data_IF_777605348259
#
_entry.id   IF_777605348259
#
_cell.length_a   1.000
_cell.length_b   1.000
_cell.length_c   1.000
_cell.angle_alpha   90.00
_cell.angle_beta   90.00
_cell.angle_gamma   90.00
#
_symmetry.space_group_name_H-M   'P 1'
#
loop_
_entity.id
_entity.type
_entity.pdbx_description
1 polymer ?
#
# COMPACT_ATOMS: atom_id res chain seq x y z
N UNK A 1 26.40 13.36 -4.59
CA UNK A 1 26.89 13.41 -3.26
C UNK A 1 26.07 12.61 -2.42
N UNK A 2 26.61 10.94 -2.00
CA UNK A 2 25.42 10.17 -0.92
C UNK A 2 25.57 10.37 0.12
N UNK A 3 24.27 10.65 0.67
CA UNK A 3 24.01 11.56 2.40
C UNK A 3 25.02 10.55 2.78
N UNK A 4 25.55 10.89 4.25
CA UNK A 4 26.62 9.93 4.99
C UNK A 4 25.72 9.11 5.43
N UNK A 5 25.82 7.96 6.82
CA UNK A 5 25.09 7.33 7.21
C UNK A 5 24.80 7.87 8.80
N UNK A 6 25.14 8.71 9.06
CA UNK A 6 24.73 9.63 10.36
C UNK A 6 23.75 10.45 9.54
N UNK A 7 22.91 10.76 8.74
CA UNK A 7 22.32 12.02 7.76
C UNK A 7 21.31 10.98 7.43
N UNK A 8 21.52 9.74 7.12
CA UNK A 8 20.64 8.44 6.71
C UNK A 8 19.88 8.14 7.90
N UNK A 9 20.56 8.19 9.01
CA UNK A 9 20.03 7.16 10.28
C UNK A 9 19.09 8.71 11.07
N UNK A 10 19.45 10.00 10.83
CA UNK A 10 19.01 11.35 11.33
C UNK A 10 17.68 11.59 10.12
N UNK A 11 17.13 11.43 8.85
CA UNK A 11 16.26 11.29 7.94
C UNK A 11 14.60 9.90 8.38
N UNK A 12 15.26 8.85 8.45
CA UNK A 12 14.65 7.83 8.86
C UNK A 12 14.25 8.39 10.54
N UNK A 13 14.46 8.84 11.41
CA UNK A 13 14.06 9.34 12.61
C UNK A 13 12.37 10.04 11.89
N UNK A 14 12.40 10.58 10.81
CA UNK A 14 10.74 11.51 10.57
C UNK A 14 9.98 10.27 10.55
N UNK A 15 10.11 9.13 10.39
CA UNK A 15 8.80 7.66 11.00
C UNK A 15 8.51 7.71 12.23
N UNK A 16 9.48 7.52 13.34
CA UNK A 16 9.64 7.44 14.73
C UNK A 16 8.08 9.12 15.36
N UNK A 17 8.46 9.95 14.31
CA UNK A 17 7.04 10.94 14.82
C UNK A 17 6.16 11.22 13.77
N UNK A 18 5.47 10.10 12.89
CA UNK A 18 4.55 9.98 12.14
C UNK A 18 3.58 10.09 13.09
N UNK A 19 2.99 10.76 12.91
CA UNK A 19 1.55 10.99 13.76
C UNK A 19 0.18 10.06 13.15
N UNK A 20 -0.14 10.40 11.12
CA UNK A 20 -0.68 9.51 10.33
C UNK A 20 -0.09 8.77 9.26
N UNK A 21 -0.29 7.87 9.03
CA UNK A 21 0.52 7.11 8.47
C UNK A 21 -0.82 6.24 7.38
N UNK A 22 -0.47 6.39 5.99
CA UNK A 22 -1.07 5.59 5.12
C UNK A 22 0.09 4.03 5.09
N UNK A 23 -0.55 2.91 4.87
CA UNK A 23 0.02 1.65 4.79
C UNK A 23 -0.57 0.69 3.15
N UNK A 24 0.19 0.37 2.58
CA UNK A 24 -0.83 -0.08 1.70
C UNK A 24 0.00 -1.89 1.38
N UNK A 25 -0.92 -2.78 1.54
CA UNK A 25 -0.53 -3.49 0.96
C UNK A 25 -1.03 -4.26 -0.27
N UNK A 26 0.07 -4.76 -1.18
CA UNK A 26 -0.15 -5.23 -2.08
C UNK A 26 -1.17 -6.88 -1.89
N UNK A 27 -1.04 -7.46 -2.86
CA UNK A 27 -1.66 -8.50 -3.30
C UNK A 27 -0.86 -9.72 -3.36
N UNK A 28 -0.07 -10.13 -3.71
CA UNK A 28 1.35 -10.30 -3.69
C UNK A 28 1.69 -10.82 -2.25
N UNK A 29 1.87 -9.76 -1.30
CA UNK A 29 1.90 -10.46 -0.04
C UNK A 29 0.75 -10.36 0.74
N UNK A 30 0.02 -10.78 0.92
CA UNK A 30 -1.13 -11.36 1.51
C UNK A 30 -2.02 -12.74 0.93
N UNK A 31 -1.42 -12.73 -0.39
CA UNK A 31 -1.70 -14.08 -1.24
C UNK A 31 -0.64 -15.53 -1.38
N UNK A 32 -0.91 -16.71 -1.50
CA UNK A 32 0.03 -17.98 -1.87
C UNK A 32 0.42 -17.78 -3.15
N UNK A 33 0.98 -18.86 -3.36
CA UNK A 33 1.65 -18.76 -4.89
C UNK A 33 0.55 -19.47 -5.12
N UNK A 34 -0.62 -20.02 -5.44
CA UNK A 34 -1.65 -20.43 -5.85
C UNK A 34 -2.61 -19.13 -6.17
N UNK A 35 -2.75 -17.89 -5.42
CA UNK A 35 -3.83 -16.81 -6.30
C UNK A 35 -4.30 -16.65 -4.75
N UNK A 36 -4.45 -17.69 -3.86
CA UNK A 36 -5.42 -17.77 -2.67
C UNK A 36 -5.32 -16.74 -1.96
N UNK A 37 -5.68 -16.55 -0.97
CA UNK A 37 -5.57 -15.20 0.13
C UNK A 37 -4.46 -16.08 1.55
N UNK A 38 -3.77 -15.37 1.85
CA UNK A 38 -2.52 -16.06 2.75
C UNK A 38 -2.92 -15.29 4.47
N UNK A 39 -4.39 -16.50 5.22
CA UNK A 39 -4.63 -15.88 5.99
C UNK A 39 -3.90 -15.48 7.19
N UNK A 40 -2.69 -16.00 6.96
CA UNK A 40 -1.82 -15.88 8.30
C UNK A 40 -0.66 -14.49 7.91
N UNK A 41 -0.73 -14.32 6.67
CA UNK A 41 -0.42 -13.37 5.90
C UNK A 41 -1.01 -12.07 6.73
N UNK A 42 -2.12 -12.01 6.30
CA UNK A 42 -3.26 -11.31 6.72
C UNK A 42 -3.47 -10.88 8.21
N UNK A 43 -2.97 -11.74 9.15
CA UNK A 43 -3.24 -11.83 10.69
C UNK A 43 -1.86 -10.83 10.88
N UNK A 44 -1.09 -11.49 10.49
CA UNK A 44 0.27 -10.43 10.70
C UNK A 44 0.32 -9.21 9.99
N UNK A 45 -0.09 -8.82 9.12
CA UNK A 45 0.02 -7.54 8.64
C UNK A 45 -1.36 -6.42 9.79
N UNK A 46 -2.31 -7.42 10.34
CA UNK A 46 -3.25 -6.63 11.16
C UNK A 46 -2.83 -6.78 12.18
N UNK A 47 -1.91 -7.83 12.80
CA UNK A 47 -1.36 -7.52 13.99
C UNK A 47 -0.20 -6.64 14.30
N UNK A 48 0.73 -5.76 13.23
CA UNK A 48 1.25 -4.62 13.11
C UNK A 48 0.08 -3.56 13.46
N UNK A 49 -0.19 -3.49 12.27
CA UNK A 49 -1.13 -2.12 12.03
C UNK A 49 -2.07 -1.84 13.67
N UNK A 50 -2.33 -3.34 14.39
CA UNK A 50 -3.09 -2.93 15.41
C UNK A 50 -2.25 -2.25 16.78
N UNK A 51 -0.61 -2.72 16.23
CA UNK A 51 0.21 -2.15 17.03
C UNK A 51 0.79 -0.38 17.28
N UNK A 52 0.65 -0.26 15.67
CA UNK A 52 0.92 1.05 15.85
C UNK A 52 -0.36 1.94 15.85
N UNK A 53 -1.62 1.49 15.84
CA UNK A 53 -2.60 2.01 16.47
C UNK A 53 -2.69 2.09 17.61
N UNK A 54 -2.47 1.12 18.70
CA UNK A 54 -2.53 1.39 20.05
C UNK A 54 -1.17 2.44 20.75
N UNK A 55 0.23 2.17 19.68
CA UNK A 55 1.11 3.43 19.95
C UNK A 55 0.63 4.88 19.21
N UNK A 56 -0.77 4.80 19.14
CA UNK A 56 -1.04 6.41 19.16
C UNK A 56 -1.35 7.11 17.62
N UNK A 57 -0.66 6.08 17.52
CA UNK A 57 -0.40 6.40 15.20
C UNK A 57 -1.81 6.10 14.60
N UNK A 58 -2.26 7.07 13.76
CA UNK A 58 -3.86 7.32 13.14
C UNK A 58 -3.26 6.02 12.07
N UNK A 59 -3.89 5.13 11.59
CA UNK A 59 -3.32 4.38 10.44
C UNK A 59 -4.40 4.70 9.72
N UNK A 60 -4.48 4.41 8.46
CA UNK A 60 -5.06 4.55 6.82
C UNK A 60 -4.55 3.12 6.46
N UNK A 61 -5.27 2.60 6.26
CA UNK A 61 -5.06 1.23 5.36
C UNK A 61 -5.51 0.75 3.87
N UNK A 62 -4.34 0.80 3.14
CA UNK A 62 -5.18 0.58 2.01
C UNK A 62 -4.85 -0.57 1.29
N UNK A 63 -5.79 -2.06 1.44
CA UNK A 63 -5.95 -3.03 1.06
C UNK A 63 -5.80 -3.56 -0.50
N UNK A 64 -5.65 -4.90 -1.36
CA UNK A 64 -5.57 -5.22 -2.00
C UNK A 64 -6.44 -6.55 -2.30
N UNK A 65 -6.42 -7.25 -3.26
CA UNK A 65 -6.50 -8.81 -3.70
C UNK A 65 -8.07 -9.31 -3.43
N UNK A 66 -9.08 -8.40 -3.41
CA UNK A 66 -10.25 -8.95 -3.89
C UNK A 66 -10.80 -9.47 -4.69
N UNK A 67 -10.19 -9.18 -5.62
CA UNK A 67 -10.25 -10.01 -7.22
C UNK A 67 -9.93 -11.77 -6.96
N UNK A 68 -8.83 -11.78 -6.04
CA UNK A 68 -8.22 -12.82 -6.10
C UNK A 68 -8.98 -13.92 -4.91
N UNK A 69 -9.68 -13.18 -4.16
CA UNK A 69 -10.14 -13.88 -2.91
C UNK A 69 -11.92 -14.08 -3.49
N UNK A 70 -12.34 -13.58 -4.49
CA UNK A 70 -13.62 -13.86 -5.19
C UNK A 70 -13.66 -15.38 -6.26
N UNK A 71 -11.98 -14.72 -6.39
CA UNK A 71 -11.50 -16.17 -7.47
C UNK A 71 -12.05 -17.44 -6.92
N UNK A 72 -11.39 -17.31 -5.67
CA UNK A 72 -11.20 -18.72 -4.60
C UNK A 72 -12.59 -19.19 -4.19
N UNK A 73 -13.48 -17.83 -4.02
CA UNK A 73 -14.56 -18.35 -3.17
C UNK A 73 -15.64 -18.68 -4.66
N UNK A 74 -15.70 -18.26 -5.15
CA UNK A 74 -16.17 -19.16 -6.54
C UNK A 74 -16.11 -20.05 -7.16
N UNK A 75 -14.57 -21.03 -6.60
CA UNK A 75 -13.98 -22.01 -7.18
C UNK A 75 -13.76 -22.19 -8.33
N UNK A 76 -13.49 -20.79 -9.02
CA UNK A 76 -12.81 -20.62 -10.06
C UNK A 76 -11.30 -21.33 -10.28
N UNK A 77 -10.77 -21.47 -11.18
CA UNK A 77 -9.06 -22.38 -11.33
C UNK A 77 -8.33 -21.40 -11.43
N UNK A 78 -9.05 -20.50 -12.19
CA UNK A 78 -8.18 -18.71 -12.82
C UNK A 78 -8.89 -17.90 -12.41
N UNK A 79 -7.84 -17.02 -12.51
CA UNK A 79 -8.59 -15.30 -12.71
C UNK A 79 -9.29 -15.78 -14.06
N UNK A 80 -10.65 -14.76 -14.12
CA UNK A 80 -11.37 -14.55 -15.32
C UNK A 80 -10.50 -13.22 -16.32
N UNK A 81 -10.91 -13.53 -17.37
CA UNK A 81 -10.47 -12.75 -19.05
C UNK A 81 -11.22 -11.42 -18.98
N UNK A 82 -12.65 -11.58 -18.42
CA UNK A 82 -13.96 -10.57 -19.28
C UNK A 82 -14.13 -9.71 -17.93
N UNK A 83 -14.24 -8.32 -18.10
CA UNK A 83 -14.60 -7.21 -17.37
C UNK A 83 -15.64 -7.73 -16.43
N UNK A 84 -16.68 -8.32 -17.02
CA UNK A 84 -17.67 -8.74 -15.84
C UNK A 84 -17.56 -9.58 -14.46
N UNK A 85 -16.74 -10.47 -14.91
CA UNK A 85 -16.60 -11.56 -14.72
C UNK A 85 -15.33 -11.41 -13.47
N UNK A 86 -14.65 -10.18 -13.53
CA UNK A 86 -13.82 -9.57 -12.64
C UNK A 86 -14.09 -9.06 -11.72
N UNK A 87 -15.40 -8.28 -11.96
CA UNK A 87 -15.87 -7.53 -11.45
C UNK A 87 -16.77 -8.43 -10.67
N UNK A 88 -17.37 -9.33 -10.85
CA UNK A 88 -18.01 -10.21 -10.06
C UNK A 88 -17.32 -10.94 -8.92
N UNK A 89 -15.83 -11.08 -9.59
CA UNK A 89 -14.89 -11.39 -8.98
C UNK A 89 -14.89 -10.97 -7.36
N UNK A 90 -14.55 -9.40 -8.07
CA UNK A 90 -14.30 -8.54 -7.15
C UNK A 90 -15.36 -8.18 -5.81
N UNK A 91 -16.50 -7.98 -6.25
CA UNK A 91 -17.69 -7.83 -5.59
C UNK A 91 -17.97 -9.04 -4.15
N UNK A 92 -17.80 -10.72 -4.42
CA UNK A 92 -17.66 -11.31 -4.05
C UNK A 92 -16.45 -11.49 -2.77
N UNK A 93 -15.07 -11.31 -3.62
CA UNK A 93 -14.09 -11.38 -2.62
C UNK A 93 -14.38 -9.90 -1.63
N UNK A 94 -14.42 -8.90 -2.15
CA UNK A 94 -14.14 -7.84 -0.96
C UNK A 94 -15.25 -7.83 0.12
N UNK A 95 -16.67 -8.43 -0.14
CA UNK A 95 -16.89 -9.23 1.16
C UNK A 95 -16.62 -9.92 1.90
N UNK A 96 -15.73 -10.80 1.69
CA UNK A 96 -14.28 -12.06 2.24
C UNK A 96 -14.11 -11.02 3.05
N UNK A 97 -13.13 -10.57 2.00
CA UNK A 97 -11.95 -9.84 2.72
C UNK A 97 -12.26 -8.71 4.02
N UNK A 98 -13.48 -7.87 3.67
CA UNK A 98 -13.72 -7.12 4.96
C UNK A 98 -14.48 -7.56 5.83
N UNK A 99 -14.88 -8.80 6.19
CA UNK A 99 -15.07 -9.77 6.50
C UNK A 99 -13.91 -10.37 7.79
N UNK A 100 -12.89 -10.69 7.49
CA UNK A 100 -11.64 -11.21 7.53
C UNK A 100 -11.04 -10.54 7.85
N UNK A 101 -10.84 -9.06 7.50
CA UNK A 101 -10.29 -7.60 8.27
C UNK A 101 -11.00 -7.91 9.98
N UNK A 102 -12.39 -7.27 9.68
CA UNK A 102 -13.25 -7.13 11.34
C UNK A 102 -12.61 -8.05 11.99
N UNK A 103 -12.89 -9.31 11.78
CA UNK A 103 -12.55 -10.76 12.65
C UNK A 103 -11.41 -10.76 13.15
N UNK A 104 -10.35 -10.05 12.62
CA UNK A 104 -8.93 -10.20 13.04
C UNK A 104 -8.53 -8.38 13.59
N UNK A 105 -8.96 -7.76 13.36
CA UNK A 105 -8.83 -5.91 13.94
C UNK A 105 -9.74 -6.59 15.12
N UNK A 106 -11.13 -7.03 15.09
CA UNK A 106 -11.74 -7.19 16.67
C UNK A 106 -11.14 -8.11 17.68
N UNK A 107 -10.16 -9.16 16.98
CA UNK A 107 -9.69 -10.18 17.63
C UNK A 107 -8.40 -9.09 18.92
N UNK A 108 -8.25 -7.99 18.33
CA UNK A 108 -7.19 -6.90 18.47
C UNK A 108 -7.77 -5.78 19.46
N UNK A 109 -9.23 -5.78 19.43
CA UNK A 109 -9.99 -4.47 20.16
C UNK A 109 -9.80 -3.19 19.41
N UNK A 110 -9.77 -3.27 17.85
CA UNK A 110 -9.62 -2.76 17.25
C UNK A 110 -10.66 -2.52 15.98
N UNK A 111 -11.50 -1.27 15.81
CA UNK A 111 -12.74 -1.37 15.14
C UNK A 111 -12.48 -0.84 13.56
N UNK A 112 -13.05 -1.50 13.03
CA UNK A 112 -12.66 -1.17 11.26
C UNK A 112 -13.77 -0.09 10.52
N UNK A 113 -13.42 0.62 9.48
CA UNK A 113 -14.27 0.80 8.42
C UNK A 113 -14.10 1.03 7.10
N UNK A 114 -14.97 -0.04 6.25
CA UNK A 114 -14.92 0.27 4.63
C UNK A 114 -14.99 1.01 3.99
N UNK A 115 -13.80 1.31 2.79
CA UNK A 115 -14.37 2.93 2.22
C UNK A 115 -14.09 1.98 0.85
N UNK A 116 -15.07 2.11 -0.09
CA UNK A 116 -14.67 2.58 -1.00
C UNK A 116 -14.21 2.91 -2.21
N UNK A 117 -13.75 3.16 -3.29
CA UNK A 117 -13.08 4.52 -3.87
C UNK A 117 -12.62 3.93 -5.22
N UNK A 118 -12.68 5.11 -6.10
CA UNK A 118 -12.42 5.37 -7.64
C UNK A 118 -11.16 6.19 -7.74
N UNK A 119 -10.84 6.30 -8.43
CA UNK A 119 -9.61 7.70 -9.03
C UNK A 119 -10.71 8.98 -9.31
N UNK A 120 -11.55 8.56 -9.80
CA UNK A 120 -12.95 9.71 -10.24
C UNK A 120 -13.41 10.62 -8.57
N UNK A 121 -13.33 9.16 -7.89
CA UNK A 121 -13.33 10.12 -6.45
C UNK A 121 -12.49 10.84 -5.65
N UNK A 122 -11.65 10.44 -6.19
CA UNK A 122 -10.42 11.79 -5.51
C UNK A 122 -10.48 13.03 -6.46
N UNK A 123 -10.45 12.61 -7.87
CA UNK A 123 -9.81 13.90 -8.90
C UNK A 123 -11.22 15.02 -8.88
N UNK A 124 -11.84 14.49 -8.26
CA UNK A 124 -13.48 15.00 -8.25
C UNK A 124 -13.54 15.77 -7.21
N UNK A 125 -13.03 17.95 -6.62
CA UNK A 125 -12.88 18.28 -5.87
C UNK A 125 -13.98 18.20 -4.43
N UNK A 126 -15.36 17.84 -5.01
CA UNK A 126 -16.59 17.82 -3.74
C UNK A 126 -16.41 16.53 -3.50
N UNK A 127 -16.25 15.31 -4.33
CA UNK A 127 -16.01 14.06 -3.88
C UNK A 127 -15.05 13.74 -2.66
N UNK A 128 -14.07 14.09 -3.17
CA UNK A 128 -12.50 14.20 -2.40
C UNK A 128 -12.96 15.17 -0.99
N UNK A 129 -13.33 16.02 -0.98
CA UNK A 129 -13.60 16.55 0.31
C UNK A 129 -14.09 15.96 1.35
N UNK A 130 -15.12 15.20 0.05
CA UNK A 130 -16.04 14.27 1.53
C UNK A 130 -15.31 13.11 2.04
N UNK A 131 -14.89 12.56 1.36
CA UNK A 131 -13.90 11.29 1.48
C UNK A 131 -12.93 11.42 2.84
N UNK A 132 -12.37 12.97 2.36
CA UNK A 132 -10.86 13.06 3.53
C UNK A 132 -12.12 13.46 4.74
N UNK A 133 -13.50 14.34 4.59
CA UNK A 133 -13.84 14.47 5.86
C UNK A 133 -14.42 12.99 6.72
N UNK A 134 -14.86 12.05 6.08
CA UNK A 134 -14.76 10.63 6.18
C UNK A 134 -13.74 10.05 6.80
N UNK A 135 -13.14 9.96 6.04
CA UNK A 135 -11.35 9.43 6.73
C UNK A 135 -11.34 10.05 8.15
N UNK A 136 -10.70 11.26 8.44
CA UNK A 136 -10.69 12.04 9.39
C UNK A 136 -11.45 11.82 10.76
N UNK A 137 -12.88 12.37 10.20
CA UNK A 137 -13.64 11.27 11.11
C UNK A 137 -13.56 9.89 11.71
N UNK A 138 -13.83 9.03 10.91
CA UNK A 138 -12.58 7.46 11.25
C UNK A 138 -11.75 7.51 12.08
N UNK A 139 -10.47 8.25 11.72
CA UNK A 139 -9.41 8.21 12.60
C UNK A 139 -9.44 8.73 13.54
N UNK A 140 -10.26 9.51 13.90
CA UNK A 140 -10.23 10.71 15.33
C UNK A 140 -11.06 10.05 15.92
N UNK A 141 -12.16 9.10 15.36
CA UNK A 141 -12.74 8.33 16.62
C UNK A 141 -12.18 6.45 16.75
N UNK A 142 -10.89 6.90 16.27
CA UNK A 142 -10.24 5.76 16.96
C UNK A 142 -10.41 4.42 16.04
N UNK A 143 -10.68 4.47 14.55
CA UNK A 143 -11.40 3.50 13.94
C UNK A 143 -10.18 3.73 12.77
N UNK A 144 -10.30 2.34 12.58
CA UNK A 144 -8.98 2.17 11.11
C UNK A 144 -10.06 2.25 9.71
N UNK A 145 -9.55 2.89 9.07
CA UNK A 145 -10.26 3.08 7.50
C UNK A 145 -9.63 1.93 6.76
N UNK A 146 -10.42 1.22 6.38
CA UNK A 146 -9.95 0.05 5.21
C UNK A 146 -10.21 0.03 3.65
N UNK A 147 -9.41 0.64 3.02
CA UNK A 147 -9.60 1.51 1.64
C UNK A 147 -8.95 0.37 0.58
N UNK A 148 -10.09 -0.36 -0.15
CA UNK A 148 -9.81 -0.57 -1.55
C UNK A 148 -10.39 0.27 -2.29
N UNK A 149 -10.26 -0.06 -4.09
CA UNK A 149 -10.61 0.38 -4.71
C UNK A 149 -12.07 -0.10 -5.18
N UNK A 150 -13.19 0.37 -5.59
CA UNK A 150 -14.33 -0.19 -6.10
C UNK A 150 -14.72 -0.57 -7.20
N UNK A 151 -13.61 -1.79 -7.67
CA UNK A 151 -13.85 -2.48 -8.78
C UNK A 151 -14.95 -2.66 -9.32
N UNK A 152 -16.02 -2.72 -8.99
CA UNK A 152 -17.50 -3.35 -9.32
C UNK A 152 -17.76 -1.75 -10.41
N UNK A 153 -16.93 -0.94 -10.02
CA UNK A 153 -17.61 0.38 -10.95
C UNK A 153 -16.40 1.31 -11.61
N UNK A 154 -15.22 0.67 -11.16
CA UNK A 154 -14.06 0.90 -12.00
C UNK A 154 -13.50 -0.04 -12.92
N UNK A 155 -13.53 0.38 -13.69
CA UNK A 155 -13.43 -0.56 -15.69
C UNK A 155 -12.25 0.07 -16.11
N UNK A 156 -11.44 0.79 -15.19
CA UNK A 156 -9.88 1.26 -15.99
C UNK A 156 -8.51 0.48 -15.87
N UNK A 157 -8.91 0.13 -14.53
CA UNK A 157 -8.08 -1.40 -14.26
C UNK A 157 -8.20 -2.64 -14.87
N UNK A 158 -9.23 -2.89 -15.07
CA UNK A 158 -9.61 -4.08 -16.21
C UNK A 158 -9.51 -4.46 -17.35
N UNK A 159 -9.25 -3.25 -17.74
CA UNK A 159 -9.04 -3.10 -19.40
C UNK A 159 -7.71 -3.45 -19.43
N UNK A 160 -6.96 -3.35 -18.10
CA UNK A 160 -5.28 -3.18 -18.44
C UNK A 160 -4.39 -2.60 -18.88
N UNK A 161 -5.25 -1.34 -19.01
CA UNK A 161 -4.78 0.14 -18.79
C UNK A 161 -3.90 0.92 -17.27
N UNK A 162 -4.30 0.56 -16.38
CA UNK A 162 -3.54 0.28 -15.03
C UNK A 162 -3.70 -0.58 -14.09
N UNK A 163 -2.09 -1.35 -14.23
CA UNK A 163 -1.95 -2.51 -13.73
C UNK A 163 -1.07 -1.87 -11.99
N UNK A 164 -1.71 -2.01 -10.71
CA UNK A 164 -0.62 -1.66 -9.85
C UNK A 164 -1.93 -0.36 -9.35
N UNK A 165 -3.05 -0.50 -9.16
CA UNK A 165 -3.91 1.03 -9.18
C UNK A 165 -3.98 0.73 -7.57
N UNK A 166 -3.70 -0.05 -6.57
CA UNK A 166 -3.76 0.29 -5.39
C UNK A 166 -2.38 1.36 -4.58
N UNK A 167 -1.43 1.31 -5.32
CA UNK A 167 0.01 1.91 -4.96
C UNK A 167 -0.86 3.22 -5.59
N UNK A 168 -1.24 3.60 -6.48
CA UNK A 168 -1.68 4.94 -6.68
C UNK A 168 -2.46 5.78 -6.13
N UNK A 169 -3.76 4.78 -5.72
CA UNK A 169 -4.92 5.43 -4.73
C UNK A 169 -4.29 5.54 -3.68
N UNK A 170 -3.65 4.56 -3.28
CA UNK A 170 -2.41 4.84 -1.55
C UNK A 170 -1.74 5.97 -1.74
N UNK A 171 -1.23 6.33 -2.53
CA UNK A 171 -0.47 7.24 -2.76
C UNK A 171 -1.34 9.36 -2.65
N UNK A 172 -2.74 9.02 -3.67
CA UNK A 172 -3.72 10.22 -3.79
C UNK A 172 -4.46 10.07 -2.14
N UNK A 173 -4.56 9.34 -1.40
CA UNK A 173 -4.95 9.24 -0.02
C UNK A 173 -4.08 9.74 1.13
N UNK A 174 -2.92 9.39 0.67
CA UNK A 174 -1.79 9.44 1.56
C UNK A 174 -2.33 11.57 1.15
N UNK A 175 -1.67 12.15 0.09
CA UNK A 175 -2.25 13.59 0.03
C UNK A 175 -3.37 13.99 0.55
N UNK A 176 -4.39 13.50 0.14
CA UNK A 176 -5.81 13.51 1.12
C UNK A 176 -5.81 13.70 2.18
N UNK A 177 -5.34 13.00 3.06
CA UNK A 177 -5.56 12.68 4.14
C UNK A 177 -4.17 13.38 5.32
N UNK A 178 -3.20 13.97 4.37
CA UNK A 178 -2.23 14.71 4.55
C UNK A 178 -0.93 13.71 5.66
N UNK A 179 -1.04 12.50 5.03
CA UNK A 179 0.11 12.01 5.56
C UNK A 179 1.23 12.25 5.74
N UNK A 180 2.23 11.84 7.30
CA UNK A 180 3.60 12.09 7.68
C UNK A 180 4.17 10.99 6.29
N UNK A 181 3.80 9.53 6.84
CA UNK A 181 4.33 8.73 5.99
C UNK A 181 3.45 7.22 5.17
N UNK A 182 3.37 7.25 3.90
CA UNK A 182 3.20 6.46 2.99
C UNK A 182 4.16 5.28 3.25
N UNK A 183 3.33 3.97 3.18
CA UNK A 183 4.40 2.50 3.92
C UNK A 183 4.08 1.39 2.61
N UNK A 184 4.85 1.41 1.61
CA UNK A 184 4.33 0.57 0.36
C UNK A 184 4.88 -0.94 0.84
N UNK A 185 3.74 -1.87 1.13
CA UNK A 185 4.55 -3.14 1.46
C UNK A 185 4.14 -4.33 0.30
N UNK A 186 5.25 -5.01 -0.23
CA UNK A 186 5.72 -6.09 -1.11
C UNK A 186 6.09 -6.83 -0.88
N UNK A 187 6.72 -7.38 -1.66
CA UNK A 187 6.98 -9.01 -1.65
C UNK A 187 8.48 -9.25 -1.63
N UNK A 188 9.53 -8.06 -2.22
CA UNK A 188 10.55 -7.20 -2.27
C UNK A 188 11.40 -6.60 -1.13
N UNK A 189 12.48 -6.71 -0.86
CA UNK A 189 12.96 -6.15 0.37
C UNK A 189 13.12 -4.68 -0.16
N UNK A 190 12.36 -4.37 -0.95
CA UNK A 190 12.90 -2.45 -1.41
C UNK A 190 13.03 -2.95 -3.01
N UNK A 191 13.19 -1.00 -3.51
CA UNK A 191 14.39 -1.35 -5.12
C UNK A 191 15.67 -1.84 -5.03
N UNK A 192 15.15 -2.61 -6.25
CA UNK A 192 16.95 -3.36 -6.37
C UNK A 192 17.28 -2.62 -7.17
N UNK A 193 19.23 -2.81 -6.90
CA UNK A 193 19.80 -2.46 -8.28
C UNK A 193 20.01 -3.14 -9.26
N UNK A 194 21.15 -3.00 -10.32
CA UNK A 194 21.37 -3.72 -11.26
C UNK A 194 21.73 -4.95 -10.71
N UNK A 195 22.58 -5.35 -10.03
CA UNK A 195 23.20 -6.23 -8.63
C UNK A 195 22.33 -6.80 -8.36
N UNK A 196 21.30 -6.40 -8.01
CA UNK A 196 20.13 -7.23 -7.66
C UNK A 196 20.57 -6.75 -6.00
N UNK A 197 20.90 -6.23 -5.69
CA UNK A 197 20.89 -5.55 -4.08
C UNK A 197 20.22 -4.54 -3.49
N UNK A 198 19.71 -4.44 -2.51
CA UNK A 198 18.43 -3.44 -2.10
C UNK A 198 19.09 -2.46 -1.87
N UNK A 199 18.59 -0.99 -2.91
CA UNK A 199 18.69 0.53 -2.54
C UNK A 199 18.33 0.89 -1.53
N UNK A 200 19.17 1.66 -0.30
CA UNK A 200 18.70 1.42 0.99
C UNK A 200 17.93 2.98 0.97
N UNK A 201 18.43 3.70 0.00
CA UNK A 201 17.13 5.49 -0.07
C UNK A 201 17.74 5.86 -1.27
N UNK A 202 16.46 6.27 -1.54
CA UNK A 202 16.23 6.92 -3.20
C UNK A 202 16.62 8.71 -2.63
N UNK A 203 17.56 9.69 -3.06
CA UNK A 203 18.05 10.78 -2.85
C UNK A 203 16.89 11.63 -4.01
N UNK A 204 16.76 11.23 -4.77
CA UNK A 204 16.23 11.80 -6.29
C UNK A 204 15.32 10.56 -7.04
N UNK A 205 14.10 10.63 -6.66
CA UNK A 205 12.97 9.98 -7.56
C UNK A 205 12.97 9.63 -8.95
N UNK A 206 13.96 10.74 -9.49
CA UNK A 206 14.21 10.32 -11.04
C UNK A 206 14.89 9.76 -11.56
N UNK A 207 16.04 9.56 -10.39
CA UNK A 207 17.59 8.53 -10.66
C UNK A 207 17.09 6.76 -10.27
N UNK A 208 15.83 6.82 -9.41
CA UNK A 208 15.00 5.55 -9.49
C UNK A 208 14.65 5.23 -10.70
N UNK A 209 13.45 6.40 -10.98
CA UNK A 209 13.22 5.94 -12.49
C UNK A 209 13.61 4.88 -13.53
N UNK A 210 15.02 5.89 -13.79
CA UNK A 210 15.81 5.43 -14.75
C UNK A 210 17.02 4.22 -14.05
N UNK A 211 16.73 3.60 -13.18
CA UNK A 211 17.36 2.33 -12.56
C UNK A 211 16.46 1.52 -13.02
N UNK A 212 15.02 1.14 -12.49
CA UNK A 212 14.13 0.54 -12.89
C UNK A 212 13.71 0.03 -14.73
N UNK A 213 13.99 1.19 -15.33
CA UNK A 213 14.13 1.59 -16.72
C UNK A 213 15.32 0.84 -17.43
N UNK A 214 16.23 0.69 -16.96
CA UNK A 214 17.60 0.07 -17.15
C UNK A 214 17.15 -1.28 -17.19
N UNK A 215 17.22 -1.93 -15.71
CA UNK A 215 16.53 -3.21 -15.55
C UNK A 215 15.59 -4.00 -16.47
N UNK A 216 14.96 -3.45 -16.62
CA UNK A 216 13.97 -3.90 -17.65
C UNK A 216 14.34 -4.90 -18.41
N UNK A 217 15.75 -4.43 -18.92
CA UNK A 217 16.54 -5.57 -20.03
C UNK A 217 16.23 -7.03 -19.67
N UNK A 218 16.08 -7.21 -18.41
CA UNK A 218 16.15 -8.39 -17.44
C UNK A 218 14.44 -9.13 -17.05
N UNK A 219 14.04 -9.98 -17.35
CA UNK A 219 12.64 -10.23 -17.18
C UNK A 219 11.94 -10.52 -15.73
N UNK A 220 12.10 -9.62 -14.67
CA UNK A 220 11.63 -9.62 -13.41
C UNK A 220 10.87 -8.38 -13.04
N UNK A 221 10.40 -7.07 -14.05
CA UNK A 221 9.56 -6.61 -13.67
C UNK A 221 8.62 -6.10 -14.30
N UNK A 222 7.99 -6.92 -15.43
CA UNK A 222 6.76 -6.26 -15.75
C UNK A 222 5.42 -5.64 -14.86
N UNK A 223 5.61 -4.06 -14.88
CA UNK A 223 4.14 -3.41 -13.86
C UNK A 223 4.11 -3.41 -12.63
N UNK A 224 5.17 -3.80 -11.74
CA UNK A 224 4.96 -3.82 -10.01
C UNK A 224 5.53 -2.70 -9.59
N UNK A 225 6.84 -2.55 -10.11
CA UNK A 225 8.01 -1.58 -9.47
C UNK A 225 7.76 -0.15 -10.16
N UNK A 226 7.45 -0.08 -11.49
CA UNK A 226 7.06 0.90 -11.82
C UNK A 226 6.09 2.29 -11.60
N UNK A 227 4.47 1.28 -10.74
CA UNK A 227 3.42 1.62 -10.62
C UNK A 227 4.06 2.29 -8.83
N UNK A 228 4.80 1.12 -8.20
CA UNK A 228 5.23 2.07 -7.04
C UNK A 228 6.09 3.20 -7.01
N UNK A 229 6.96 3.33 -8.08
CA UNK A 229 7.74 4.52 -8.29
C UNK A 229 6.60 5.19 -8.72
N UNK A 230 5.97 5.45 -9.49
CA UNK A 230 4.71 6.65 -9.49
C UNK A 230 3.82 6.97 -8.46
N UNK A 231 3.80 5.86 -7.74
CA UNK A 231 3.14 5.92 -6.60
C UNK A 231 3.65 7.10 -5.22
N UNK A 232 4.97 6.42 -5.43
CA UNK A 232 6.05 6.96 -4.37
C UNK A 232 6.84 8.98 -5.14
N UNK A 233 6.40 8.85 -6.02
CA UNK A 233 6.56 10.03 -7.08
C UNK A 233 5.21 11.49 -6.32
N UNK A 234 4.15 10.59 -6.47
CA UNK A 234 2.92 11.63 -5.97
C UNK A 234 3.14 11.91 -4.45
N UNK A 235 3.73 10.84 -3.53
CA UNK A 235 3.51 11.24 -2.22
C UNK A 235 5.03 12.05 -1.82
N UNK A 236 5.95 12.01 -2.56
CA UNK A 236 7.08 12.83 -2.45
C UNK A 236 6.59 14.41 -2.66
N UNK A 237 6.54 14.67 -3.87
CA UNK A 237 5.38 15.74 -4.37
C UNK A 237 4.84 16.17 -3.57
N UNK A 238 4.44 15.79 -2.56
CA UNK A 238 3.36 15.98 -1.60
C UNK A 238 3.78 16.41 -0.56
N UNK A 239 5.37 15.76 -0.02
CA UNK A 239 6.22 16.39 0.90
C UNK A 239 5.89 15.26 2.07
N UNK A 240 5.75 14.25 1.44
CA UNK A 240 5.66 12.51 2.58
C UNK A 240 6.62 11.72 2.01
N UNK A 241 7.15 11.54 3.39
CA UNK A 241 7.80 10.26 3.64
C UNK A 241 7.64 8.81 2.96
N UNK A 242 8.47 8.11 2.43
CA UNK A 242 7.77 7.16 1.75
C UNK A 242 8.44 5.73 1.96
N UNK A 243 8.19 4.22 2.10
CA UNK A 243 8.87 3.42 2.14
C UNK A 243 8.74 2.24 1.66
N UNK A 244 9.36 1.48 0.46
CA UNK A 244 8.84 0.17 -0.25
C UNK A 244 9.20 -0.79 0.66
N UNK A 245 8.82 -1.76 1.20
CA UNK A 245 9.06 -3.01 1.85
C UNK A 245 8.87 -3.78 2.08
N UNK A 246 9.12 -5.02 2.42
CA UNK A 246 9.11 -6.70 2.53
C UNK A 246 7.68 -7.03 3.42
N UNK A 247 6.54 -6.83 3.24
CA UNK A 247 5.59 -6.93 3.52
C UNK A 247 5.49 -8.54 4.31
N UNK A 248 5.95 -9.71 3.44
CA UNK A 248 6.31 -10.68 3.76
C UNK A 248 7.05 -11.09 5.37
N UNK A 249 7.91 -10.16 5.36
CA UNK A 249 9.03 -10.01 6.92
C UNK A 249 7.94 -9.56 8.34
N UNK A 250 8.51 -10.53 9.38
CA UNK A 250 7.87 -10.30 10.55
C UNK A 250 8.22 -8.75 11.21
N UNK A 251 7.48 -8.30 12.25
CA UNK A 251 7.70 -6.86 12.89
C UNK A 251 8.24 -5.87 11.52
N UNK A 252 7.91 -5.68 10.38
CA UNK A 252 8.39 -4.84 9.35
C UNK A 252 7.98 -3.51 9.28
N UNK A 253 6.31 -2.98 9.76
CA UNK A 253 6.35 -1.77 10.23
C UNK A 253 7.11 -1.55 11.13
N UNK A 254 6.84 -2.45 12.90
CA UNK A 254 7.69 -1.97 13.70
C UNK A 254 9.22 -1.82 13.30
N UNK A 255 9.77 -2.07 12.37
CA UNK A 255 11.03 -1.85 12.25
C UNK A 255 11.39 -0.45 11.45
N UNK A 256 10.43 0.04 10.56
CA UNK A 256 10.57 0.96 9.79
C UNK A 256 9.88 2.22 10.88
N UNK A 257 9.01 2.02 11.48
CA UNK A 257 8.89 3.20 12.85
C UNK A 257 9.73 3.49 13.91
N UNK A 258 10.41 2.28 14.24
CA UNK A 258 11.53 2.77 14.66
C UNK A 258 12.89 3.03 14.08
N UNK A 259 12.92 3.36 13.09
CA UNK A 259 13.92 4.03 11.96
C UNK A 259 15.09 3.19 11.79
N UNK A 260 14.79 1.86 12.38
CA UNK A 260 15.87 0.77 11.65
C UNK A 260 16.06 0.94 9.91
N UNK A 261 17.06 0.21 9.30
CA UNK A 261 17.36 0.44 7.79
C UNK A 261 16.88 -1.11 7.26
N UNK A 262 15.67 -0.69 7.00
CA UNK A 262 14.75 -1.62 6.19
C UNK A 262 13.76 -1.01 4.98
N UNK A 263 13.60 -1.40 4.47
CA UNK A 263 13.29 -1.02 2.49
C UNK A 263 13.98 -0.10 1.94
N UNK A 264 13.61 0.53 1.23
CA UNK A 264 13.85 1.20 0.14
C UNK A 264 13.34 2.85 1.01
N UNK A 265 13.59 3.35 1.25
CA UNK A 265 13.25 4.61 2.05
C UNK A 265 13.76 5.82 1.06
N UNK A 266 12.25 6.56 0.46
CA UNK A 266 12.69 8.17 -0.05
C UNK A 266 11.92 8.96 0.69
N UNK A 267 12.70 9.99 1.19
CA UNK A 267 12.24 11.41 1.66
C UNK A 267 11.21 12.49 0.96
N UNK A 268 10.44 12.60 1.54
CA UNK A 268 9.09 13.81 0.79
C UNK A 268 9.50 14.76 0.34
N UNK A 269 11.03 15.21 0.18
CA UNK A 269 11.74 16.31 -0.78
C UNK A 269 12.84 15.73 -1.46
N UNK A 270 12.51 14.24 -1.78
CA UNK A 270 13.57 13.87 -3.03
C UNK A 270 12.97 13.80 -4.12
N UNK A 271 12.76 15.54 -4.58
CA UNK A 271 12.09 15.47 -6.24
C UNK A 271 13.27 15.98 -7.33
#
# INVERSE_FOLDING_TARGET
MQPSRQQLVKERAGFKDARRVVVKVGTHAIAKRTGRPDYRALQRIVGQLCELRKAGVEVVFVSSGAVAAGVEALGLKTRPAEVSDVQMCAAVGQARFIFEYERLFAAQGVQIGQVLLTHADIEDRRRAANVRRALDHLVKAGIVPVINENDVVADEEIKGLAFGDNDRLSALIAKLVRADALVLLTTVDGLLDENGRRVPEIGRIREALKLVRAGQKGALSKGGMDSKLMAVRTAVEAGINTVIANGTKPHVLEAIFSGRDVGTYVPGRAL
#
